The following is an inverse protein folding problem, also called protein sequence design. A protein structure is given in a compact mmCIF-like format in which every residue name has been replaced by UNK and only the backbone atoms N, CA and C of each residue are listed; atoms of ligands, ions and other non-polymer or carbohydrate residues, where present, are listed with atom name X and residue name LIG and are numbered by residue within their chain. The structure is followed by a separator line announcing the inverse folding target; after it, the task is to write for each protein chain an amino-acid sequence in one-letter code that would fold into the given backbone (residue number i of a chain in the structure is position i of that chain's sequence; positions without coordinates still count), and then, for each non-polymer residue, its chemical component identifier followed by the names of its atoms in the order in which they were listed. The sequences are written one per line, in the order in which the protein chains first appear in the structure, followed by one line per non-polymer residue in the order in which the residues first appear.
data_IF_055036833342
#
_entry.id   IF_055036833342
#
_cell.length_a   1.000
_cell.length_b   1.000
_cell.length_c   1.000
_cell.angle_alpha   90.00
_cell.angle_beta   90.00
_cell.angle_gamma   90.00
#
_symmetry.space_group_name_H-M   'P 1'
#
loop_
_entity.id
_entity.type
_entity.pdbx_description
1 polymer ?
#
# COMPACT_ATOMS: atom_id res chain seq x y z
N UNK A 1 39.18 41.24 -22.94
CA UNK A 1 39.91 39.82 -21.83
C UNK A 1 39.25 39.98 -20.44
N UNK A 2 38.47 41.29 -19.65
CA UNK A 2 38.28 41.80 -18.82
C UNK A 2 37.16 41.27 -18.03
N UNK A 3 36.11 41.12 -18.97
CA UNK A 3 34.55 40.76 -18.83
C UNK A 3 34.19 39.05 -18.51
N UNK A 4 34.78 38.23 -19.48
CA UNK A 4 35.27 37.05 -18.92
C UNK A 4 35.03 36.62 -17.96
N UNK A 5 36.50 36.97 -17.16
CA UNK A 5 37.46 36.80 -16.01
C UNK A 5 36.09 37.05 -14.91
N UNK A 6 35.69 37.98 -15.02
CA UNK A 6 34.41 38.59 -13.80
C UNK A 6 33.17 38.16 -13.99
N UNK A 7 33.01 37.51 -15.18
CA UNK A 7 31.50 36.82 -15.07
C UNK A 7 31.69 35.23 -14.51
N UNK A 8 33.13 34.85 -14.95
CA UNK A 8 33.42 33.56 -14.48
C UNK A 8 33.29 33.53 -12.89
N UNK A 9 33.91 34.63 -12.10
CA UNK A 9 34.49 34.35 -11.06
C UNK A 9 33.08 34.77 -10.60
N UNK A 10 31.99 35.47 -10.84
CA UNK A 10 30.90 35.60 -10.25
C UNK A 10 30.01 34.37 -10.18
N UNK A 11 30.13 33.71 -11.70
CA UNK A 11 29.43 32.42 -11.63
C UNK A 11 30.26 31.46 -10.68
N UNK A 12 31.31 31.06 -10.45
CA UNK A 12 31.58 30.10 -9.54
C UNK A 12 31.03 30.29 -7.90
N UNK A 13 31.51 31.96 -7.22
CA UNK A 13 31.03 32.11 -6.26
C UNK A 13 29.81 32.16 -6.20
N UNK A 14 28.64 31.86 -7.14
CA UNK A 14 26.85 31.75 -7.16
C UNK A 14 26.56 29.89 -6.84
N UNK A 15 27.85 29.06 -7.57
CA UNK A 15 27.68 27.69 -7.35
C UNK A 15 28.08 27.41 -5.52
N UNK A 16 29.03 28.27 -5.49
CA UNK A 16 30.04 27.48 -4.22
C UNK A 16 28.82 28.31 -3.39
N UNK A 17 28.41 29.02 -3.32
CA UNK A 17 27.30 29.40 -2.51
C UNK A 17 25.80 28.72 -1.75
N UNK A 18 25.81 28.25 -3.32
CA UNK A 18 24.59 27.36 -3.74
C UNK A 18 24.68 26.05 -3.10
N UNK A 19 26.07 25.43 -3.59
CA UNK A 19 26.37 23.83 -3.27
C UNK A 19 26.62 23.90 -1.07
N UNK A 20 27.23 24.98 -0.86
CA UNK A 20 27.57 25.32 0.52
C UNK A 20 26.02 25.58 1.85
N UNK A 21 25.66 26.31 0.61
CA UNK A 21 23.92 26.51 1.41
C UNK A 21 23.05 25.35 1.24
N UNK A 22 23.00 24.35 0.38
CA UNK A 22 22.47 23.60 -0.04
C UNK A 22 22.77 22.28 1.03
N UNK A 23 24.19 22.07 0.81
CA UNK A 23 24.91 21.14 2.28
C UNK A 23 24.46 21.73 3.41
N UNK A 24 24.77 22.93 3.81
CA UNK A 24 24.33 23.35 5.15
C UNK A 24 22.66 22.94 5.55
N UNK A 25 21.60 23.46 4.56
CA UNK A 25 20.57 23.04 5.04
C UNK A 25 19.92 21.43 5.11
N UNK A 26 21.02 20.65 3.86
CA UNK A 26 20.57 18.89 4.22
C UNK A 26 20.84 18.67 5.25
N UNK A 27 22.09 18.64 6.08
CA UNK A 27 22.99 18.65 7.39
C UNK A 27 21.97 19.25 8.66
N UNK A 28 21.31 20.73 8.38
CA UNK A 28 20.77 20.77 8.86
C UNK A 28 19.15 20.19 9.63
N UNK A 29 18.60 19.44 7.98
CA UNK A 29 17.19 19.10 8.34
C UNK A 29 17.72 17.85 8.57
N UNK A 30 18.56 16.92 8.04
CA UNK A 30 19.13 15.80 9.09
C UNK A 30 19.47 15.49 10.36
N UNK A 31 19.72 16.77 11.16
CA UNK A 31 19.84 16.73 12.17
C UNK A 31 18.76 17.03 13.43
N UNK A 32 18.08 18.13 12.38
CA UNK A 32 16.46 18.33 12.87
C UNK A 32 15.30 17.21 12.75
N UNK A 33 15.37 16.00 12.05
CA UNK A 33 15.22 14.76 11.85
C UNK A 33 15.10 14.30 13.25
N UNK A 34 16.94 14.15 13.25
CA UNK A 34 17.05 13.02 13.90
C UNK A 34 16.46 13.11 15.37
N UNK A 35 16.48 14.81 15.86
CA UNK A 35 16.12 15.29 17.45
C UNK A 35 14.51 15.06 17.34
N UNK A 36 13.73 15.25 16.32
CA UNK A 36 12.00 15.07 16.85
C UNK A 36 11.81 13.99 15.83
N UNK A 37 12.25 13.08 15.44
CA UNK A 37 11.40 11.79 14.58
C UNK A 37 11.96 10.77 15.78
N UNK A 38 12.22 11.21 16.67
CA UNK A 38 12.67 9.70 17.33
C UNK A 38 11.47 9.54 18.34
N UNK A 39 10.97 8.16 18.28
CA UNK A 39 10.11 7.24 19.02
C UNK A 39 10.33 7.38 20.49
N UNK A 40 9.00 7.55 21.12
CA UNK A 40 8.85 8.07 22.37
C UNK A 40 8.33 7.55 23.27
N UNK A 41 8.58 7.02 24.15
CA UNK A 41 7.43 5.74 25.09
C UNK A 41 7.54 6.79 26.20
N UNK A 42 6.21 7.49 26.94
CA UNK A 42 6.31 7.77 28.40
C UNK A 42 5.01 6.52 29.28
N UNK A 43 5.70 6.55 30.30
CA UNK A 43 4.91 5.40 30.93
C UNK A 43 4.04 6.29 31.75
N UNK A 44 2.43 5.88 31.78
CA UNK A 44 1.64 7.08 32.86
C UNK A 44 0.80 6.28 33.83
N UNK A 45 0.35 7.09 34.26
CA UNK A 45 -0.41 6.58 35.59
C UNK A 45 -1.87 5.59 35.23
N UNK A 46 -1.59 4.14 35.17
CA UNK A 46 -2.90 3.55 35.39
C UNK A 46 -3.96 4.22 36.40
N UNK A 47 -5.10 3.77 35.41
CA UNK A 47 -6.41 4.81 36.11
C UNK A 47 -7.09 2.90 37.09
N UNK A 48 -6.86 1.93 36.31
CA UNK A 48 -7.61 0.89 37.13
C UNK A 48 -6.18 -0.08 37.95
N UNK A 49 -6.86 -0.23 39.06
CA UNK A 49 -5.94 -1.27 40.28
C UNK A 49 -5.57 -2.62 39.53
N UNK A 50 -4.36 -3.06 39.62
CA UNK A 50 -3.95 -3.99 39.73
C UNK A 50 -2.73 -4.13 38.47
N UNK A 51 -3.11 -5.08 37.60
CA UNK A 51 -2.15 -5.60 36.63
C UNK A 51 -1.96 -4.47 35.40
N UNK A 52 -2.68 -3.83 35.41
CA UNK A 52 -2.76 -2.50 34.50
C UNK A 52 -1.50 -1.79 34.12
N UNK A 53 -1.25 -1.61 32.89
CA UNK A 53 0.40 -1.13 32.39
C UNK A 53 -0.30 0.35 31.73
N UNK A 54 -0.53 1.15 31.89
CA UNK A 54 -0.65 2.35 30.91
C UNK A 54 0.58 2.92 30.28
N UNK A 55 0.72 2.92 29.56
CA UNK A 55 1.95 3.67 28.43
C UNK A 55 1.33 4.37 26.95
N UNK A 56 1.91 5.51 26.99
CA UNK A 56 1.82 6.91 26.02
C UNK A 56 2.92 6.48 24.83
N UNK A 57 2.68 6.26 23.37
CA UNK A 57 3.62 6.03 22.62
C UNK A 57 3.62 7.07 21.21
N UNK A 58 4.75 7.71 21.20
CA UNK A 58 4.99 8.63 20.28
C UNK A 58 5.83 8.31 18.88
N UNK A 59 5.66 8.69 17.98
CA UNK A 59 5.92 8.03 16.73
C UNK A 59 5.44 8.74 15.48
N UNK A 60 6.17 9.02 14.51
CA UNK A 60 6.06 9.05 13.10
C UNK A 60 5.91 8.62 12.43
N UNK A 61 4.44 8.13 12.36
CA UNK A 61 3.58 7.27 11.65
C UNK A 61 3.98 7.06 9.56
N UNK A 62 4.30 8.56 9.19
CA UNK A 62 4.66 9.16 7.89
C UNK A 62 5.91 8.59 7.67
N UNK A 63 6.81 8.29 8.81
CA UNK A 63 8.31 7.82 8.40
C UNK A 63 8.39 6.26 8.10
N UNK A 64 7.73 5.90 9.38
CA UNK A 64 7.32 4.58 9.96
C UNK A 64 6.24 4.03 9.87
N UNK A 65 5.40 3.78 8.51
CA UNK A 65 3.74 3.41 8.77
C UNK A 65 3.89 1.57 9.24
N UNK A 66 3.93 1.34 10.29
CA UNK A 66 3.27 0.68 11.21
C UNK A 66 2.02 0.68 11.92
N UNK A 67 1.22 -0.87 12.03
CA UNK A 67 0.10 -0.83 12.97
C UNK A 67 0.23 -1.92 13.97
N UNK A 68 0.68 -0.77 14.94
CA UNK A 68 1.27 -1.43 16.56
C UNK A 68 0.17 -1.94 17.00
N UNK A 69 0.40 -3.08 17.61
CA UNK A 69 -0.89 -3.99 18.29
C UNK A 69 -0.06 -4.99 19.24
N UNK A 70 1.15 -4.82 19.78
CA UNK A 70 1.70 -5.76 20.79
C UNK A 70 2.69 -4.92 21.59
N UNK A 71 2.15 -4.77 23.02
CA UNK A 71 3.02 -4.24 24.07
C UNK A 71 3.88 -5.71 24.62
N UNK A 72 5.16 -5.85 24.86
CA UNK A 72 6.46 -6.99 25.42
C UNK A 72 6.93 -5.96 26.30
N UNK A 73 7.06 -6.70 27.63
CA UNK A 73 7.87 -6.02 29.31
C UNK A 73 8.83 -6.95 28.89
N UNK A 74 10.23 -7.12 28.89
CA UNK A 74 10.76 -8.08 29.73
C UNK A 74 11.74 -7.45 30.42
N UNK A 75 12.11 -8.13 31.71
CA UNK A 75 13.19 -8.36 32.77
C UNK A 75 14.12 -8.79 32.69
N UNK A 76 15.47 -8.63 32.51
CA UNK A 76 16.85 -9.38 32.63
C UNK A 76 17.32 -8.68 34.00
N UNK A 77 17.13 -9.94 34.61
CA UNK A 77 17.90 -9.87 35.90
C UNK A 77 19.02 -10.91 36.58
N UNK A 78 20.18 -10.74 36.06
CA UNK A 78 21.07 -11.89 36.16
C UNK A 78 21.14 -11.82 37.56
N UNK A 79 21.22 -10.97 38.61
CA UNK A 79 21.63 -11.53 39.86
C UNK A 79 20.46 -11.33 40.83
N UNK A 80 18.84 -11.68 40.51
CA UNK A 80 18.06 -11.54 40.90
C UNK A 80 17.33 -12.98 40.93
N UNK A 81 16.02 -12.84 41.50
CA UNK A 81 15.02 -13.76 41.24
C UNK A 81 13.50 -12.76 41.06
N UNK A 82 12.41 -13.39 39.70
CA UNK A 82 13.35 -14.18 38.87
C UNK A 82 14.60 -13.75 37.52
N UNK A 83 14.93 -14.74 37.16
CA UNK A 83 16.08 -13.91 36.59
C UNK A 83 15.81 -13.22 35.38
N UNK A 84 15.17 -14.14 34.35
CA UNK A 84 14.22 -13.56 33.29
C UNK A 84 12.97 -13.61 33.27
N UNK A 85 11.67 -12.42 33.01
CA UNK A 85 10.73 -12.50 32.55
C UNK A 85 10.25 -12.07 31.63
N UNK A 86 9.23 -12.33 30.59
CA UNK A 86 8.77 -11.52 29.64
C UNK A 86 7.25 -11.70 29.79
N UNK A 87 6.94 -10.47 29.59
CA UNK A 87 4.75 -10.10 29.38
C UNK A 87 4.43 -9.64 27.71
N UNK A 88 3.68 -10.22 27.33
CA UNK A 88 3.24 -9.64 25.83
C UNK A 88 2.08 -9.69 26.08
N UNK A 89 1.19 -8.86 25.95
CA UNK A 89 -0.10 -8.47 25.57
C UNK A 89 -0.67 -7.85 24.39
N UNK A 90 -1.58 -8.63 23.53
CA UNK A 90 -1.84 -7.63 22.43
C UNK A 90 -2.86 -6.33 22.92
N UNK A 91 -3.39 -5.50 21.96
CA UNK A 91 -4.22 -4.31 22.07
C UNK A 91 -4.74 -3.84 20.43
N UNK A 92 -5.53 -3.15 20.83
CA UNK A 92 -6.04 -2.84 19.12
C UNK A 92 -5.14 -2.05 18.28
N UNK A 93 -4.90 -2.53 17.05
CA UNK A 93 -3.71 -2.16 16.34
C UNK A 93 -4.06 -0.59 15.99
N UNK A 94 -2.81 0.36 16.25
CA UNK A 94 -2.76 1.72 16.24
C UNK A 94 -1.74 2.10 15.15
N UNK A 95 -1.90 2.86 14.41
CA UNK A 95 -1.74 3.40 12.72
C UNK A 95 -0.79 5.04 13.27
N UNK A 96 -1.44 5.69 14.18
CA UNK A 96 -0.61 6.76 14.76
C UNK A 96 -0.20 6.95 16.14
N UNK A 97 0.58 7.89 16.75
CA UNK A 97 0.48 8.35 18.15
C UNK A 97 -0.70 7.94 18.88
N UNK A 98 -0.41 7.32 20.29
CA UNK A 98 -1.34 7.06 20.78
C UNK A 98 -0.87 7.04 22.60
N UNK A 99 -2.02 6.44 23.39
CA UNK A 99 -1.81 6.18 24.49
C UNK A 99 -3.10 5.76 25.03
N UNK A 100 -2.64 3.81 25.81
CA UNK A 100 -3.36 3.15 26.07
C UNK A 100 -2.92 2.43 27.13
N UNK A 101 -4.12 1.74 28.06
CA UNK A 101 -4.19 1.55 29.44
C UNK A 101 -4.23 -0.72 28.92
N UNK A 102 -3.34 -1.16 29.04
CA UNK A 102 -3.23 -2.83 29.10
C UNK A 102 -3.54 -4.20 30.20
N UNK A 103 -3.79 -4.67 30.28
CA UNK A 103 -3.87 -5.76 31.37
C UNK A 103 -2.80 -6.58 31.01
N UNK A 104 -1.97 -6.51 31.68
CA UNK A 104 -0.67 -7.61 31.26
C UNK A 104 -0.98 -8.88 32.23
N UNK A 105 -1.62 -8.70 33.17
CA UNK A 105 -1.85 -10.19 33.94
C UNK A 105 -0.71 -9.71 35.18
N UNK A 106 -0.92 -11.32 36.10
CA UNK A 106 -0.38 -11.93 37.53
C UNK A 106 1.15 -11.57 36.77
N UNK A 107 1.92 -11.88 35.55
CA UNK A 107 3.41 -11.90 35.07
C UNK A 107 3.92 -10.85 35.54
N UNK A 108 3.27 -9.72 35.06
CA UNK A 108 3.48 -8.03 35.50
C UNK A 108 4.14 -7.46 37.02
N UNK A 109 2.95 -8.19 38.51
CA UNK A 109 3.05 -8.12 39.19
C UNK A 109 4.65 -8.58 40.06
N UNK A 110 4.86 -9.82 39.19
CA UNK A 110 5.68 -10.60 39.63
C UNK A 110 7.00 -9.80 38.77
N UNK A 111 7.37 -9.36 37.69
CA UNK A 111 8.34 -8.48 37.70
C UNK A 111 8.76 -7.35 38.32
N UNK A 112 7.42 -6.26 38.41
CA UNK A 112 7.46 -5.38 39.58
C UNK A 112 7.99 -6.23 40.81
N UNK A 113 8.13 -6.68 41.41
CA UNK A 113 7.96 -8.04 42.21
C UNK A 113 9.98 -8.70 42.68
N UNK A 114 10.06 -8.51 41.76
CA UNK A 114 11.46 -9.08 41.54
C UNK A 114 12.65 -8.82 42.46
N UNK A 115 13.29 -9.92 43.07
CA UNK A 115 14.52 -9.76 44.03
C UNK A 115 15.59 -9.12 43.12
N UNK A 116 16.50 -7.96 44.26
CA UNK A 116 17.48 -7.29 43.36
C UNK A 116 17.56 -6.43 41.94
N UNK A 117 16.08 -5.90 41.59
CA UNK A 117 15.62 -5.00 40.75
C UNK A 117 16.20 -3.91 40.52
N UNK A 118 17.09 -3.68 41.25
CA UNK A 118 17.97 -2.63 41.10
C UNK A 118 19.04 -2.64 40.37
N UNK A 119 19.87 -4.06 40.23
CA UNK A 119 20.74 -4.71 38.78
C UNK A 119 19.74 -5.19 37.77
N UNK A 120 18.29 -5.26 37.54
CA UNK A 120 18.09 -5.59 36.50
C UNK A 120 17.63 -4.40 35.35
N UNK A 121 17.43 -5.10 34.38
CA UNK A 121 17.33 -4.10 32.68
C UNK A 121 15.94 -4.47 32.55
N UNK A 122 15.51 -3.67 32.27
CA UNK A 122 14.04 -3.16 31.72
C UNK A 122 14.16 -3.07 30.08
N UNK A 123 13.42 -3.87 29.00
CA UNK A 123 13.16 -4.13 27.71
C UNK A 123 11.53 -3.69 27.21
N UNK A 124 11.63 -2.58 26.74
CA UNK A 124 9.93 -2.39 26.40
C UNK A 124 9.70 -2.41 24.90
N UNK A 125 9.07 -2.77 24.47
CA UNK A 125 8.58 -3.35 22.87
C UNK A 125 7.67 -3.06 22.27
N UNK A 126 7.20 -2.06 21.39
CA UNK A 126 5.98 -2.06 20.95
C UNK A 126 6.13 -2.19 19.70
N UNK A 127 5.36 -3.52 19.16
CA UNK A 127 5.74 -3.94 18.43
C UNK A 127 4.00 -4.33 17.13
N UNK A 128 4.34 -4.78 16.05
CA UNK A 128 3.43 -4.50 14.68
C UNK A 128 3.94 -6.14 14.32
N UNK A 129 2.35 -6.81 14.63
CA UNK A 129 2.45 -8.31 14.30
C UNK A 129 2.92 -8.17 12.18
N UNK A 130 1.56 -6.79 12.04
CA UNK A 130 1.59 -7.50 10.31
C UNK A 130 2.88 -6.97 9.55
N UNK A 131 3.94 -5.53 10.18
CA UNK A 131 4.53 -4.96 9.54
C UNK A 131 5.96 -5.33 9.93
N UNK A 132 6.55 -6.08 11.13
CA UNK A 132 7.32 -6.59 11.82
C UNK A 132 8.17 -5.23 12.00
N UNK A 133 7.44 -4.24 11.99
CA UNK A 133 8.18 -3.15 13.00
C UNK A 133 8.38 -3.41 14.78
N UNK A 134 9.54 -3.42 14.73
CA UNK A 134 9.98 -3.07 16.70
C UNK A 134 10.31 -1.78 17.08
N UNK A 135 9.46 -1.34 17.99
CA UNK A 135 10.41 -0.55 18.83
C UNK A 135 10.50 -0.56 19.99
N UNK A 136 11.92 -0.57 20.32
CA UNK A 136 12.29 -1.28 21.70
C UNK A 136 13.07 0.03 22.45
N UNK A 137 12.69 -0.09 23.75
CA UNK A 137 13.80 0.66 24.91
C UNK A 137 13.81 0.16 25.89
N UNK A 138 15.50 -0.10 25.72
CA UNK A 138 16.16 -0.25 27.49
C UNK A 138 16.28 0.30 28.04
N UNK A 139 16.13 0.12 29.63
CA UNK A 139 16.30 1.34 30.98
C UNK A 139 16.44 0.21 32.13
N UNK A 140 17.34 0.94 32.50
CA UNK A 140 17.70 0.00 34.01
C UNK A 140 16.73 -0.09 34.69
N UNK A 141 16.35 -1.19 35.76
CA UNK A 141 14.91 -1.62 37.04
C UNK A 141 15.09 -0.19 37.74
N UNK A 142 16.23 0.31 38.64
CA UNK A 142 15.55 1.31 38.99
C UNK A 142 15.09 3.07 38.15
N UNK A 143 15.56 3.37 36.95
CA UNK A 143 14.86 4.08 36.25
C UNK A 143 13.56 3.82 36.06
N UNK A 144 13.16 2.36 35.74
CA UNK A 144 12.29 1.79 35.44
C UNK A 144 10.71 1.97 36.64
N UNK A 145 11.41 1.72 37.55
CA UNK A 145 10.71 1.69 38.95
C UNK A 145 10.21 3.24 39.26
N UNK A 146 10.90 4.36 39.09
CA UNK A 146 10.90 5.84 39.14
C UNK A 146 10.59 6.24 38.11
N UNK A 147 10.07 6.02 36.71
CA UNK A 147 9.10 6.49 35.91
C UNK A 147 8.17 5.83 36.28
N UNK A 148 7.56 4.72 36.39
CA UNK A 148 5.87 4.16 37.31
C UNK A 148 6.10 4.57 38.19
N UNK A 149 6.52 4.88 38.96
CA UNK A 149 5.79 6.07 40.25
C UNK A 149 5.88 7.13 40.11
N UNK A 150 6.43 8.04 39.56
CA UNK A 150 6.35 9.25 39.50
C UNK A 150 5.41 9.84 38.01
N UNK A 151 4.83 8.46 37.83
CA UNK A 151 3.53 8.70 36.52
C UNK A 151 2.42 9.18 37.19
N UNK A 152 2.15 10.83 36.97
CA UNK A 152 1.13 11.41 36.92
C UNK A 152 -0.30 11.25 36.36
N UNK A 153 0.62 11.14 34.95
CA UNK A 153 -0.30 11.56 34.03
C UNK A 153 -1.21 10.72 33.38
N UNK A 154 -2.35 10.41 33.20
CA UNK A 154 -3.11 9.02 32.61
C UNK A 154 -3.36 9.86 31.29
N UNK A 155 -4.07 8.29 31.05
CA UNK A 155 -4.18 7.66 29.75
C UNK A 155 -5.06 9.50 29.04
N UNK A 156 -5.68 9.56 29.56
CA UNK A 156 -7.18 11.03 29.14
C UNK A 156 -6.45 12.28 29.10
N UNK A 157 -5.66 12.62 29.98
CA UNK A 157 -4.79 13.69 30.22
C UNK A 157 -3.52 13.86 29.16
N UNK A 158 -2.85 12.49 28.51
CA UNK A 158 -1.85 12.72 27.73
C UNK A 158 -2.13 12.46 26.31
N UNK A 159 -3.89 11.65 25.87
CA UNK A 159 -4.04 12.27 24.89
C UNK A 159 -4.76 13.74 24.61
N UNK A 160 -5.28 14.52 25.96
CA UNK A 160 -5.73 15.82 25.82
C UNK A 160 -4.07 16.86 25.28
N UNK A 161 -3.09 16.54 26.28
CA UNK A 161 -1.75 16.93 26.29
C UNK A 161 -1.00 17.17 25.06
N UNK A 162 -0.93 16.10 24.63
CA UNK A 162 -0.85 15.68 22.82
C UNK A 162 -1.57 15.85 21.88
N UNK A 163 -2.62 15.51 21.50
CA UNK A 163 -4.02 15.91 20.53
C UNK A 163 -3.74 14.96 20.25
N UNK A 164 -3.59 13.32 20.68
CA UNK A 164 -3.62 12.54 19.89
C UNK A 164 -4.94 11.84 18.86
N UNK A 165 -6.35 12.25 19.68
CA UNK A 165 -7.44 11.98 19.01
C UNK A 165 -7.54 13.00 18.26
N UNK A 166 -7.21 14.02 18.19
CA UNK A 166 -7.59 15.14 17.21
C UNK A 166 -7.11 14.58 15.77
N UNK A 167 -8.42 14.44 15.46
CA UNK A 167 -8.51 14.37 13.67
C UNK A 167 -7.77 15.22 13.16
N UNK A 168 -6.09 15.12 12.87
CA UNK A 168 -5.60 15.94 12.27
C UNK A 168 -5.92 16.04 10.60
N UNK A 169 -6.60 16.92 10.37
CA UNK A 169 -7.03 17.09 8.84
C UNK A 169 -5.57 16.75 8.29
N UNK A 170 -5.16 15.85 8.05
CA UNK A 170 -4.04 15.88 7.59
C UNK A 170 -4.50 16.33 5.99
N UNK A 171 -3.56 17.85 5.71
CA UNK A 171 -3.36 18.43 4.15
C UNK A 171 -4.03 17.20 3.28
N UNK A 172 -4.94 16.81 2.38
CA UNK A 172 -5.14 15.80 1.67
C UNK A 172 -3.23 15.45 0.90
N UNK A 173 -3.45 14.14 0.98
CA UNK A 173 -2.07 13.60 0.65
C UNK A 173 -2.10 14.27 -0.90
N UNK A 174 -0.74 15.08 -1.05
CA UNK A 174 -0.78 15.35 -2.90
C UNK A 174 -1.16 14.24 -3.50
N UNK A 175 -2.12 14.41 -4.43
CA UNK A 175 -1.83 13.18 -5.20
C UNK A 175 -1.40 13.06 -6.08
N UNK A 176 0.28 12.55 -6.12
CA UNK A 176 0.64 12.70 -6.90
C UNK A 176 -0.30 11.41 -8.01
N UNK A 177 -1.40 11.66 -9.11
CA UNK A 177 -1.53 10.10 -9.44
C UNK A 177 -0.22 9.39 -10.24
N UNK A 178 -0.04 8.05 -9.60
CA UNK A 178 0.51 7.35 -10.44
C UNK A 178 0.11 6.67 -11.04
N UNK A 179 0.04 7.04 -12.69
CA UNK A 179 -0.55 6.63 -13.78
C UNK A 179 0.57 5.01 -13.45
N UNK A 180 -0.43 4.11 -13.32
CA UNK A 180 0.01 3.40 -13.46
C UNK A 180 -0.51 2.57 -14.71
N UNK A 181 0.22 2.36 -15.71
CA UNK A 181 -0.47 1.88 -16.94
C UNK A 181 -1.43 0.42 -17.35
N UNK A 182 -1.61 0.17 -15.56
CA UNK A 182 -2.64 -1.09 -15.58
C UNK A 182 -3.18 -0.71 -14.71
N UNK A 183 -4.74 -1.19 -15.45
CA UNK A 183 -6.03 -0.67 -15.10
C UNK A 183 -5.84 -1.65 -13.48
N UNK A 184 -6.61 -1.18 -12.75
CA UNK A 184 -7.07 -2.08 -11.52
C UNK A 184 -8.42 -2.88 -12.19
N UNK A 185 -8.42 -4.04 -11.20
CA UNK A 185 -9.06 -5.02 -11.52
C UNK A 185 -10.41 -4.70 -11.77
N UNK A 186 -11.11 -4.72 -12.64
CA UNK A 186 -12.57 -4.25 -12.98
C UNK A 186 -13.58 -4.80 -11.97
N UNK A 187 -14.23 -4.59 -10.80
CA UNK A 187 -15.10 -4.75 -9.73
C UNK A 187 -16.13 -5.78 -10.93
N UNK A 188 -16.29 -7.16 -10.87
CA UNK A 188 -17.28 -7.69 -11.50
C UNK A 188 -16.71 -9.27 -11.80
N UNK A 189 -17.51 -10.09 -12.05
CA UNK A 189 -17.37 -11.34 -12.40
C UNK A 189 -16.22 -11.20 -13.98
N UNK A 190 -14.99 -10.87 -13.73
CA UNK A 190 -14.49 -10.90 -14.98
C UNK A 190 -14.51 -11.84 -15.53
N UNK A 191 -14.62 -11.72 -17.38
CA UNK A 191 -14.58 -12.60 -18.04
C UNK A 191 -12.98 -13.51 -18.14
N UNK A 192 -13.28 -14.46 -17.59
CA UNK A 192 -11.78 -15.27 -17.58
C UNK A 192 -11.62 -14.88 -19.07
N UNK A 193 -10.18 -14.59 -19.67
CA UNK A 193 -9.79 -14.82 -20.78
C UNK A 193 -9.38 -16.42 -21.39
N UNK A 194 -10.62 -16.53 -22.12
CA UNK A 194 -10.34 -18.06 -22.20
C UNK A 194 -8.93 -17.91 -23.69
N UNK A 195 -7.67 -18.00 -23.19
CA UNK A 195 -6.86 -17.88 -24.40
C UNK A 195 -6.84 -19.92 -24.46
N UNK A 196 -7.33 -19.73 -25.70
CA UNK A 196 -7.29 -20.53 -27.15
C UNK A 196 -5.92 -20.88 -26.94
N UNK A 197 -5.57 -22.06 -26.46
CA UNK A 197 -3.99 -22.64 -26.78
C UNK A 197 -3.77 -23.17 -27.68
N UNK A 198 -2.32 -22.52 -28.62
CA UNK A 198 -1.62 -23.13 -29.67
C UNK A 198 -1.76 -24.41 -29.41
N UNK A 199 -2.17 -25.16 -30.54
CA UNK A 199 -2.17 -26.37 -30.55
C UNK A 199 -0.30 -27.23 -30.74
N UNK A 200 0.39 -25.81 -31.32
CA UNK A 200 1.96 -26.64 -31.17
C UNK A 200 2.25 -26.62 -29.49
N UNK A 201 1.63 -26.27 -28.59
CA UNK A 201 2.17 -26.26 -27.35
C UNK A 201 1.23 -27.09 -26.35
N UNK A 202 -0.03 -27.47 -26.64
CA UNK A 202 -0.70 -28.20 -25.77
C UNK A 202 0.12 -29.17 -24.43
N UNK A 203 1.23 -29.69 -24.80
CA UNK A 203 1.84 -31.01 -24.44
C UNK A 203 2.48 -29.84 -23.42
N UNK A 204 3.22 -28.91 -23.11
CA UNK A 204 3.82 -28.36 -22.07
C UNK A 204 2.98 -27.53 -21.29
N UNK A 205 1.81 -27.31 -21.22
CA UNK A 205 0.60 -26.86 -20.77
C UNK A 205 -0.51 -27.93 -19.90
N UNK A 206 -0.80 -29.17 -20.25
CA UNK A 206 -1.25 -29.99 -20.21
C UNK A 206 -1.26 -30.57 -18.76
N UNK A 207 -0.19 -29.97 -17.97
CA UNK A 207 0.54 -30.53 -16.72
C UNK A 207 0.86 -29.15 -15.94
N UNK A 208 1.11 -28.05 -16.39
CA UNK A 208 1.66 -26.49 -15.52
C UNK A 208 0.59 -25.49 -15.77
N UNK A 209 -0.19 -25.19 -14.56
CA UNK A 209 -0.86 -23.83 -14.56
C UNK A 209 0.16 -23.02 -14.70
N UNK A 210 0.48 -22.16 -15.85
CA UNK A 210 1.35 -21.00 -15.89
C UNK A 210 0.51 -20.13 -16.61
N UNK A 211 -0.05 -18.71 -15.76
CA UNK A 211 0.07 -18.44 -15.00
C UNK A 211 -0.18 -16.46 -15.31
N UNK A 212 -0.82 -16.27 -13.84
CA UNK A 212 -1.52 -15.16 -13.93
C UNK A 212 -2.60 -14.61 -14.11
N UNK A 213 -3.46 -15.49 -13.06
CA UNK A 213 -5.10 -14.70 -12.87
C UNK A 213 -5.03 -16.04 -11.37
N UNK A 214 -5.44 -15.60 -9.94
CA UNK A 214 -5.87 -16.29 -8.93
C UNK A 214 -7.33 -16.93 -9.46
N UNK A 215 -7.50 -18.05 -8.51
CA UNK A 215 -8.27 -18.91 -8.63
C UNK A 215 -9.69 -18.08 -8.25
N UNK A 216 -10.65 -17.66 -9.04
CA UNK A 216 -11.53 -17.52 -9.13
C UNK A 216 -12.64 -18.44 -10.04
N UNK A 217 -13.78 -19.45 -9.14
CA UNK A 217 -14.37 -20.41 -10.37
C UNK A 217 -15.54 -19.94 -11.64
N UNK A 218 -15.50 -20.00 -12.27
CA UNK A 218 -16.50 -19.59 -13.40
C UNK A 218 -16.96 -20.86 -14.50
N UNK A 219 -18.22 -21.60 -13.72
CA UNK A 219 -18.27 -22.51 -14.72
C UNK A 219 -18.53 -21.86 -15.97
N UNK A 220 -18.58 -22.76 -17.22
CA UNK A 220 -18.89 -22.63 -18.68
C UNK A 220 -20.39 -22.40 -18.87
N UNK A 221 -19.87 -21.15 -19.94
CA UNK A 221 -21.04 -20.44 -20.18
C UNK A 221 -21.35 -20.94 -21.59
N UNK A 222 -22.87 -20.80 -21.87
CA UNK A 222 -23.35 -21.52 -23.89
C UNK A 222 -23.56 -20.91 -24.90
N UNK A 223 -23.51 -21.17 -25.54
CA UNK A 223 -23.36 -20.60 -26.97
C UNK A 223 -24.58 -19.85 -27.04
N UNK A 224 -24.59 -18.53 -27.85
CA UNK A 224 -24.85 -17.65 -28.19
C UNK A 224 -26.21 -18.41 -29.69
N UNK A 225 -27.08 -18.04 -29.80
CA UNK A 225 -28.19 -18.13 -30.89
C UNK A 225 -27.90 -16.88 -31.94
N UNK A 226 -27.74 -17.40 -32.93
CA UNK A 226 -26.78 -16.24 -34.10
C UNK A 226 -28.31 -16.07 -35.02
N UNK A 227 -27.93 -14.48 -35.06
CA UNK A 227 -29.11 -13.57 -35.65
C UNK A 227 -28.72 -13.10 -37.02
N UNK A 228 -29.71 -12.48 -38.10
CA UNK A 228 -29.77 -12.18 -39.06
C UNK A 228 -29.35 -10.33 -38.71
N UNK A 229 -28.74 -9.98 -39.67
CA UNK A 229 -28.46 -8.59 -39.60
C UNK A 229 -29.22 -7.87 -41.51
N UNK A 230 -29.78 -7.17 -41.00
CA UNK A 230 -30.85 -6.38 -42.11
C UNK A 230 -29.85 -5.13 -43.06
N UNK A 231 -28.71 -4.43 -41.99
CA UNK A 231 -28.32 -3.96 -42.79
C UNK A 231 -26.49 -3.65 -41.89
N UNK A 232 -25.48 -3.21 -42.77
CA UNK A 232 -24.38 -2.89 -42.47
C UNK A 232 -23.50 -1.86 -42.97
N UNK A 233 -23.11 -1.06 -42.10
CA UNK A 233 -22.58 0.21 -43.02
C UNK A 233 -20.96 0.57 -42.04
N UNK A 234 -20.60 1.34 -42.93
CA UNK A 234 -19.41 1.95 -42.01
C UNK A 234 -19.10 3.69 -42.05
N UNK A 235 -19.00 4.27 -40.66
CA UNK A 235 -18.67 5.83 -40.65
C UNK A 235 -17.21 6.06 -40.96
N UNK A 236 -17.21 7.31 -41.53
CA UNK A 236 -15.86 8.23 -42.07
C UNK A 236 -15.45 7.62 -40.19
N UNK A 237 -13.82 7.33 -40.52
CA UNK A 237 -13.24 7.08 -39.24
C UNK A 237 -12.09 5.35 -39.35
N UNK A 238 -12.02 5.23 -40.02
CA UNK A 238 -11.31 3.53 -40.71
C UNK A 238 -10.19 3.77 -40.29
N UNK A 239 -9.26 2.90 -39.60
CA UNK A 239 -7.81 3.16 -39.78
C UNK A 239 -7.09 2.31 -40.42
N UNK A 240 -7.55 1.47 -41.36
CA UNK A 240 -7.08 0.47 -42.12
C UNK A 240 -6.38 -0.56 -41.42
N UNK A 241 -6.81 -1.26 -40.27
CA UNK A 241 -6.25 -1.93 -39.06
C UNK A 241 -6.37 -3.92 -39.46
N UNK A 242 -7.03 -4.12 -40.81
CA UNK A 242 -7.67 -5.00 -41.22
C UNK A 242 -8.28 -5.81 -40.11
N UNK A 243 -8.69 -5.79 -38.94
CA UNK A 243 -9.32 -6.50 -37.85
C UNK A 243 -10.90 -7.02 -38.14
N UNK A 244 -11.75 -5.88 -39.12
CA UNK A 244 -12.94 -6.45 -39.67
C UNK A 244 -12.88 -7.86 -40.44
N UNK A 245 -11.45 -7.33 -41.43
CA UNK A 245 -11.26 -8.50 -42.78
C UNK A 245 -10.66 -9.73 -41.94
N UNK A 246 -10.06 -10.22 -40.97
CA UNK A 246 -9.78 -10.99 -40.05
C UNK A 246 -10.75 -11.72 -39.67
N UNK A 247 -12.04 -11.09 -39.50
CA UNK A 247 -12.97 -11.78 -38.74
C UNK A 247 -13.89 -12.19 -39.75
N UNK A 248 -14.28 -11.57 -40.65
CA UNK A 248 -15.48 -11.86 -41.74
C UNK A 248 -14.96 -11.51 -43.00
N UNK A 249 -14.10 -12.01 -43.47
CA UNK A 249 -13.46 -11.45 -45.22
C UNK A 249 -14.35 -11.38 -46.33
N UNK A 250 -15.79 -11.93 -46.02
CA UNK A 250 -16.82 -12.20 -47.05
C UNK A 250 -17.56 -10.89 -46.94
N UNK A 251 -17.72 -10.20 -45.95
CA UNK A 251 -18.67 -9.18 -46.17
C UNK A 251 -17.53 -7.90 -45.72
N UNK A 252 -16.29 -8.19 -44.98
CA UNK A 252 -15.35 -6.70 -45.10
C UNK A 252 -14.27 -6.98 -45.76
N UNK A 253 -14.04 -5.87 -46.52
CA UNK A 253 -12.65 -6.11 -47.69
C UNK A 253 -11.86 -4.35 -47.45
N UNK A 254 -10.56 -4.60 -46.81
CA UNK A 254 -9.58 -3.38 -46.70
C UNK A 254 -9.06 -2.52 -47.17
N UNK A 255 -9.04 -1.59 -48.16
CA UNK A 255 -8.36 -0.67 -49.36
C UNK A 255 -7.32 -0.21 -48.68
N UNK A 256 -6.38 0.41 -49.34
CA UNK A 256 -5.43 1.67 -48.66
C UNK A 256 -6.10 2.77 -47.79
N UNK A 257 -7.25 3.25 -47.81
CA UNK A 257 -7.26 4.75 -46.97
C UNK A 257 -9.13 4.08 -46.25
N UNK A 258 -9.29 3.11 -46.70
CA UNK A 258 -10.70 2.94 -45.99
C UNK A 258 -11.48 1.75 -46.22
N UNK A 259 -11.53 0.61 -45.14
CA UNK A 259 -12.99 -0.21 -45.39
C UNK A 259 -14.36 -0.34 -46.27
N UNK A 260 -14.55 -0.93 -46.68
CA UNK A 260 -15.79 -0.97 -47.56
C UNK A 260 -16.64 -2.83 -47.51
N UNK A 261 -17.62 -2.51 -47.51
CA UNK A 261 -18.54 -3.91 -47.59
C UNK A 261 -18.10 -4.50 -49.21
N UNK A 262 -18.68 -5.81 -49.05
CA UNK A 262 -18.54 -6.49 -50.24
C UNK A 262 -19.87 -6.55 -51.12
N UNK A 263 -19.79 -6.30 -52.49
CA UNK A 263 -21.76 -6.50 -52.63
C UNK A 263 -21.65 -7.25 -52.90
N UNK A 264 -22.98 -8.07 -52.46
CA UNK A 264 -23.45 -9.41 -52.19
C UNK A 264 -23.22 -9.69 -51.08
N UNK A 265 -22.30 -9.05 -49.30
CA UNK A 265 -21.93 -9.80 -48.73
C UNK A 265 -23.22 -10.42 -47.37
N UNK A 266 -22.40 -11.76 -47.05
CA UNK A 266 -23.48 -12.74 -46.32
C UNK A 266 -24.06 -11.99 -45.35
N UNK A 267 -25.27 -11.62 -44.95
CA UNK A 267 -25.77 -10.84 -43.72
C UNK A 267 -26.35 -11.95 -43.05
N UNK A 268 -26.14 -13.48 -43.05
CA UNK A 268 -26.98 -14.52 -42.19
C UNK A 268 -26.05 -14.67 -40.81
N UNK A 269 -24.88 -13.98 -40.75
CA UNK A 269 -24.20 -14.98 -39.38
C UNK A 269 -23.47 -13.47 -38.72
N UNK A 270 -24.98 -12.78 -38.15
CA UNK A 270 -24.72 -11.59 -37.36
C UNK A 270 -24.06 -11.51 -35.92
N UNK A 271 -23.19 -12.75 -35.37
CA UNK A 271 -22.37 -13.18 -34.47
C UNK A 271 -21.01 -13.30 -35.13
N UNK A 272 -20.59 -12.72 -36.18
CA UNK A 272 -19.50 -12.54 -36.49
C UNK A 272 -19.18 -10.67 -36.91
N UNK A 273 -20.20 -10.28 -37.63
CA UNK A 273 -20.74 -8.93 -37.95
C UNK A 273 -20.52 -7.92 -36.52
N UNK A 274 -21.45 -8.84 -35.48
CA UNK A 274 -21.17 -7.90 -34.07
C UNK A 274 -19.51 -8.30 -33.76
N UNK A 275 -19.16 -9.27 -33.63
CA UNK A 275 -17.59 -9.68 -33.70
C UNK A 275 -16.68 -8.78 -34.13
N UNK A 276 -17.05 -7.84 -35.31
CA UNK A 276 -16.20 -7.43 -36.35
C UNK A 276 -16.40 -6.30 -35.81
N UNK A 277 -17.58 -5.89 -35.36
CA UNK A 277 -18.01 -4.11 -35.01
C UNK A 277 -17.10 -3.81 -33.79
N UNK A 278 -17.33 -4.86 -32.51
CA UNK A 278 -16.59 -5.03 -31.41
C UNK A 278 -15.16 -4.63 -31.50
N UNK A 279 -14.67 -5.58 -32.45
CA UNK A 279 -13.21 -5.88 -32.63
C UNK A 279 -12.80 -4.30 -33.44
N UNK A 280 -13.30 -3.40 -34.05
CA UNK A 280 -13.06 -1.92 -34.42
C UNK A 280 -12.50 -1.10 -33.49
N UNK A 281 -11.17 -0.79 -33.55
CA UNK A 281 -10.72 -0.08 -32.79
C UNK A 281 -10.83 1.60 -32.47
N UNK A 282 -11.96 1.62 -33.67
CA UNK A 282 -12.39 3.47 -34.14
C UNK A 282 -13.74 3.14 -33.88
N UNK A 283 -14.66 1.65 -33.33
CA UNK A 283 -16.37 2.22 -33.63
C UNK A 283 -16.95 2.13 -34.80
N UNK A 284 -16.46 2.15 -35.93
CA UNK A 284 -16.82 2.79 -37.17
C UNK A 284 -17.80 2.08 -37.71
N UNK A 285 -18.15 0.47 -37.66
CA UNK A 285 -18.91 -0.66 -38.01
C UNK A 285 -19.91 -0.56 -37.59
N UNK A 286 -21.21 -0.31 -37.74
CA UNK A 286 -22.43 -0.25 -37.32
C UNK A 286 -23.30 -1.30 -37.93
N UNK A 287 -24.44 -1.54 -37.79
CA UNK A 287 -25.50 -3.00 -37.83
C UNK A 287 -26.70 -3.07 -37.87
N UNK A 288 -27.95 -2.63 -38.35
CA UNK A 288 -28.87 -3.25 -37.50
C UNK A 288 -29.48 -5.12 -37.87
N UNK A 289 -30.02 -5.51 -36.90
CA UNK A 289 -30.38 -6.66 -36.39
C UNK A 289 -31.72 -6.76 -37.47
N UNK A 290 -32.40 -7.92 -38.45
CA UNK A 290 -33.27 -8.25 -38.78
C UNK A 290 -34.30 -8.54 -37.57
N UNK A 291 -35.64 -8.18 -37.66
CA UNK A 291 -36.69 -8.30 -36.44
C UNK A 291 -37.21 -9.33 -37.43
#
# INVERSE_FOLDING_TARGET
MSSSLIAMGVAIFLVINLVVGLAGLSLLFGTFETLFGKPKLTLLRSTKSGNFFAFGFKWNSAKEPAALDTIRIRLFNPFGSPTQVEVSKPFDAKKTSFATEVDMGPGFIDLLGAKNFDLAMVQIEVVSSTDGVVFQFDMKGPKFKKLVTEAHLTVDQFVADHKLDVVKKSQPPIDVPIRSFIADTVPGKGSQLAIATNPAFAAQFGGAAAGGAAAAGGAAAPAAENFKIAKVWIEPGCIVCNACEDIYKEVFEVLADTCIIRPGAPLDDGLRIQEAAEACPVEVIKFTKAS
#
